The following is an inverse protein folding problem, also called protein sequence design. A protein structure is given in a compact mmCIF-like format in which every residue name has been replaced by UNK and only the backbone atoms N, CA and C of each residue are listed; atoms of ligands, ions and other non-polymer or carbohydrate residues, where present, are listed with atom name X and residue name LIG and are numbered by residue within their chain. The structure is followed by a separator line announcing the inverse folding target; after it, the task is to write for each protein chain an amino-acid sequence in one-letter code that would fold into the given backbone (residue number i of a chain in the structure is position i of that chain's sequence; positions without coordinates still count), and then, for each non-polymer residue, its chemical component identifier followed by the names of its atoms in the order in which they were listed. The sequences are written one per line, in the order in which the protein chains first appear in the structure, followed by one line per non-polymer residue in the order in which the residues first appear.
data_IF_901570404165
#
_entry.id   IF_901570404165
#
_cell.length_a   1.000
_cell.length_b   1.000
_cell.length_c   1.000
_cell.angle_alpha   90.00
_cell.angle_beta   90.00
_cell.angle_gamma   90.00
#
_symmetry.space_group_name_H-M   'P 1'
#
loop_
_entity.id
_entity.type
_entity.pdbx_description
1 polymer ?
#
# COMPACT_ATOMS: atom_id res chain seq x y z
N UNK A 1 14.97 -33.15 20.38
CA UNK A 1 16.23 -32.43 20.29
C UNK A 1 16.05 -32.91 18.54
N UNK A 2 15.71 -31.58 17.77
CA UNK A 2 15.46 -30.74 16.53
C UNK A 2 16.61 -31.70 15.31
N UNK A 3 17.34 -32.81 14.87
CA UNK A 3 17.63 -33.17 14.14
C UNK A 3 18.07 -32.21 12.93
N UNK A 4 18.72 -30.91 13.06
CA UNK A 4 18.84 -30.04 12.20
C UNK A 4 20.32 -30.59 11.46
N UNK A 5 20.82 -31.79 11.40
CA UNK A 5 21.92 -31.53 10.96
C UNK A 5 21.90 -32.28 8.80
N UNK A 6 20.71 -32.73 9.26
CA UNK A 6 20.34 -33.53 8.13
C UNK A 6 19.64 -32.70 6.71
N UNK A 7 19.06 -31.41 6.95
CA UNK A 7 18.25 -30.45 6.48
C UNK A 7 18.88 -29.97 5.27
N UNK A 8 18.74 -30.61 3.86
CA UNK A 8 18.89 -29.67 3.02
C UNK A 8 19.11 -28.40 2.90
N UNK A 9 20.08 -27.32 2.39
CA UNK A 9 19.83 -25.60 2.38
C UNK A 9 18.62 -25.14 1.88
N UNK A 10 17.90 -25.89 0.77
CA UNK A 10 16.60 -25.55 0.15
C UNK A 10 14.93 -25.61 1.05
N UNK A 11 15.20 -26.74 1.88
CA UNK A 11 14.18 -27.19 3.18
C UNK A 11 14.24 -26.46 4.77
N UNK A 12 15.44 -25.21 4.67
CA UNK A 12 15.47 -25.09 5.94
C UNK A 12 14.62 -23.50 6.11
N UNK A 13 13.83 -23.43 7.25
CA UNK A 13 12.61 -22.83 7.78
C UNK A 13 13.97 -21.34 7.63
N UNK A 14 13.46 -20.17 6.76
CA UNK A 14 13.88 -18.94 7.54
C UNK A 14 13.45 -18.62 9.23
N UNK A 15 15.46 -17.93 9.55
CA UNK A 15 15.37 -17.91 10.75
C UNK A 15 14.61 -16.58 11.03
N UNK A 16 14.10 -16.08 12.16
CA UNK A 16 13.58 -14.80 12.49
C UNK A 16 14.36 -14.08 12.88
N UNK A 17 14.35 -12.67 13.09
CA UNK A 17 15.47 -11.73 13.43
C UNK A 17 14.87 -11.37 14.29
N UNK A 18 16.17 -11.67 15.25
CA UNK A 18 16.26 -11.49 16.98
C UNK A 18 16.42 -10.12 17.23
N UNK A 19 15.91 -9.79 18.22
CA UNK A 19 15.86 -8.12 18.87
C UNK A 19 17.19 -8.29 19.68
N UNK A 20 17.54 -7.24 19.40
CA UNK A 20 18.78 -6.72 19.91
C UNK A 20 18.45 -6.00 21.32
N UNK A 21 18.65 -7.23 22.19
CA UNK A 21 18.79 -7.02 23.60
C UNK A 21 19.54 -7.40 24.57
N UNK A 22 19.93 -6.97 25.86
CA UNK A 22 20.82 -7.49 26.46
C UNK A 22 21.09 -8.89 26.99
N UNK A 23 20.22 -9.42 26.97
CA UNK A 23 19.63 -10.94 27.11
C UNK A 23 20.07 -11.87 26.01
N UNK A 24 19.75 -11.27 25.16
CA UNK A 24 19.72 -12.02 23.60
C UNK A 24 21.05 -12.21 22.95
N UNK A 25 21.70 -10.63 23.68
CA UNK A 25 23.24 -10.69 23.55
C UNK A 25 24.53 -11.37 23.85
N UNK A 26 23.57 -11.80 25.57
CA UNK A 26 24.43 -12.92 26.01
C UNK A 26 24.07 -14.05 25.88
N UNK A 27 23.21 -14.60 25.57
CA UNK A 27 22.58 -15.74 24.74
C UNK A 27 23.55 -16.18 23.75
N UNK A 28 23.59 -15.19 22.88
CA UNK A 28 24.39 -15.08 21.29
C UNK A 28 26.06 -15.24 21.95
N UNK A 29 26.44 -14.88 22.79
CA UNK A 29 27.81 -14.72 23.14
C UNK A 29 28.18 -16.24 23.47
N UNK A 30 27.44 -16.53 24.15
CA UNK A 30 27.61 -17.75 25.12
C UNK A 30 27.43 -19.04 24.28
N UNK A 31 26.48 -18.83 23.02
CA UNK A 31 26.28 -19.99 22.21
C UNK A 31 27.81 -19.99 21.10
N UNK A 32 28.05 -18.91 21.14
CA UNK A 32 29.65 -18.33 20.24
C UNK A 32 30.75 -19.06 20.55
N UNK A 33 30.57 -18.98 22.13
CA UNK A 33 31.61 -19.51 22.70
C UNK A 33 32.70 -21.18 22.31
N UNK A 34 30.83 -21.67 22.51
CA UNK A 34 30.57 -22.74 22.40
C UNK A 34 30.42 -23.06 20.70
N UNK A 35 30.63 -22.72 19.82
CA UNK A 35 30.29 -23.12 18.23
C UNK A 35 31.51 -23.03 18.13
N UNK A 36 32.39 -22.33 18.49
CA UNK A 36 34.26 -22.84 17.96
C UNK A 36 34.62 -23.82 18.26
N UNK A 37 34.73 -24.49 18.97
CA UNK A 37 34.85 -25.99 19.01
C UNK A 37 34.32 -27.03 18.33
N UNK A 38 33.13 -26.54 17.94
CA UNK A 38 32.18 -27.63 16.99
C UNK A 38 32.59 -26.82 15.27
N UNK A 39 33.37 -25.80 15.18
CA UNK A 39 33.73 -25.37 13.81
C UNK A 39 34.82 -26.13 13.51
N UNK A 40 35.98 -26.38 14.27
CA UNK A 40 37.14 -26.68 14.56
C UNK A 40 37.29 -28.03 14.14
N UNK A 41 36.38 -28.98 14.69
CA UNK A 41 35.80 -29.85 14.51
C UNK A 41 35.36 -30.76 12.20
N UNK A 42 35.42 -29.54 12.38
CA UNK A 42 34.10 -29.23 11.04
C UNK A 42 34.93 -29.99 9.92
N UNK A 43 34.51 -31.22 8.73
CA UNK A 43 35.57 -31.67 8.02
C UNK A 43 35.42 -31.20 6.39
N UNK A 44 34.28 -30.60 6.26
CA UNK A 44 33.09 -30.40 5.10
C UNK A 44 32.46 -28.86 5.15
N UNK A 45 32.46 -28.30 4.26
CA UNK A 45 31.58 -26.93 4.09
C UNK A 45 30.03 -27.06 4.19
N UNK A 46 29.62 -28.20 3.60
CA UNK A 46 28.18 -29.00 4.12
C UNK A 46 28.16 -28.90 5.46
N UNK A 47 28.59 -29.65 6.33
CA UNK A 47 29.06 -29.67 7.95
C UNK A 47 28.95 -28.27 8.70
N UNK A 48 30.22 -27.26 8.15
CA UNK A 48 30.07 -26.11 8.81
C UNK A 48 28.37 -25.41 8.70
N UNK A 49 27.76 -25.18 7.33
CA UNK A 49 26.55 -24.51 6.96
C UNK A 49 25.98 -25.37 8.27
N UNK A 50 25.69 -26.59 8.37
CA UNK A 50 24.82 -27.00 9.01
C UNK A 50 24.96 -26.96 10.74
N UNK A 51 26.46 -26.88 11.18
CA UNK A 51 26.08 -26.30 12.59
C UNK A 51 26.00 -24.72 12.42
N UNK A 52 26.39 -24.16 11.64
CA UNK A 52 25.98 -22.91 12.08
C UNK A 52 24.34 -22.16 12.11
N UNK A 53 23.95 -23.17 10.89
CA UNK A 53 22.38 -23.14 11.22
C UNK A 53 21.74 -23.60 12.27
N UNK A 54 22.06 -25.06 12.48
CA UNK A 54 21.71 -25.63 14.15
C UNK A 54 21.68 -24.51 15.46
N UNK A 55 23.29 -23.93 15.10
CA UNK A 55 23.55 -22.88 16.51
C UNK A 55 22.24 -21.85 15.86
N UNK A 56 22.15 -21.31 14.92
CA UNK A 56 21.06 -20.07 15.08
C UNK A 56 19.75 -20.80 15.22
N UNK A 57 19.52 -21.65 14.97
CA UNK A 57 17.61 -22.36 15.41
C UNK A 57 18.14 -22.29 16.89
N UNK A 58 19.02 -22.81 17.59
CA UNK A 58 18.93 -23.17 19.37
C UNK A 58 19.37 -21.94 19.77
N UNK A 59 19.84 -20.39 19.10
CA UNK A 59 19.84 -19.58 19.63
C UNK A 59 17.95 -18.99 19.49
N UNK A 60 17.24 -19.07 19.11
CA UNK A 60 15.61 -18.54 18.25
C UNK A 60 15.02 -19.63 19.33
N UNK A 61 15.07 -20.96 19.55
CA UNK A 61 14.59 -21.61 20.59
C UNK A 61 15.28 -21.06 22.14
N UNK A 62 15.89 -20.88 22.67
CA UNK A 62 16.47 -20.30 24.12
C UNK A 62 15.72 -18.74 24.18
N UNK A 63 15.72 -17.86 23.17
CA UNK A 63 14.70 -16.56 23.40
C UNK A 63 14.02 -17.06 22.71
N UNK A 64 12.97 -18.01 22.66
CA UNK A 64 11.20 -18.12 22.67
C UNK A 64 11.22 -17.53 21.28
N UNK A 65 12.02 -17.24 20.18
CA UNK A 65 11.38 -17.06 18.99
C UNK A 65 10.63 -18.04 17.89
N UNK A 66 9.64 -17.91 17.83
CA UNK A 66 8.93 -18.89 16.94
C UNK A 66 9.40 -18.82 15.61
N UNK A 67 10.11 -19.74 15.15
CA UNK A 67 10.69 -20.02 13.93
C UNK A 67 8.93 -20.44 12.82
N UNK A 68 9.20 -19.86 11.63
CA UNK A 68 8.09 -20.22 10.46
C UNK A 68 8.03 -21.53 10.31
N UNK A 69 6.95 -22.17 10.74
CA UNK A 69 6.95 -23.42 9.88
C UNK A 69 6.68 -23.00 8.05
N UNK A 70 7.58 -23.95 7.69
CA UNK A 70 7.87 -24.33 6.42
C UNK A 70 6.62 -24.76 5.84
N UNK A 71 5.82 -23.32 4.79
CA UNK A 71 4.54 -23.66 4.47
C UNK A 71 3.78 -22.21 4.82
N UNK A 72 4.15 -21.40 5.85
CA UNK A 72 3.40 -20.01 5.93
C UNK A 72 4.13 -19.11 5.54
N UNK A 73 3.34 -18.99 4.24
CA UNK A 73 3.91 -18.30 2.92
C UNK A 73 2.78 -16.85 3.59
N UNK A 74 3.87 -16.57 4.55
CA UNK A 74 2.57 -15.03 4.68
C UNK A 74 2.92 -14.55 3.13
N UNK A 75 1.65 -14.39 2.31
CA UNK A 75 1.46 -13.75 0.91
C UNK A 75 2.14 -12.52 0.64
N UNK A 76 3.01 -12.22 0.29
CA UNK A 76 4.11 -11.03 0.37
C UNK A 76 3.02 -10.38 -0.87
N UNK A 77 2.07 -9.55 -0.50
CA UNK A 77 1.37 -8.14 -1.29
C UNK A 77 2.20 -7.97 -2.53
N UNK A 78 2.30 -7.66 -3.25
CA UNK A 78 4.06 -7.31 -4.58
C UNK A 78 3.28 -6.04 -3.52
N UNK A 79 4.09 -4.44 -3.06
CA UNK A 79 4.21 -3.52 -2.77
C UNK A 79 3.78 -3.03 -4.14
N UNK A 80 2.63 -2.29 -4.38
CA UNK A 80 2.59 -1.28 -5.91
C UNK A 80 3.10 -0.14 -5.07
N UNK A 81 4.11 -0.19 -5.89
CA UNK A 81 4.64 1.07 -5.91
C UNK A 81 3.71 2.76 -5.68
N UNK A 82 3.81 3.69 -4.81
CA UNK A 82 3.11 4.93 -4.82
C UNK A 82 2.60 5.82 -5.96
N UNK A 83 3.68 5.75 -6.84
CA UNK A 83 2.92 6.34 -8.52
C UNK A 83 2.21 5.69 -8.70
N UNK A 84 2.12 4.45 -8.81
CA UNK A 84 1.71 3.47 -9.71
C UNK A 84 -0.42 3.47 -9.19
N UNK A 85 -0.39 3.53 -7.85
CA UNK A 85 -1.24 3.73 -6.79
C UNK A 85 -2.01 4.95 -7.20
N UNK A 86 -1.48 6.03 -7.13
CA UNK A 86 -1.94 7.16 -7.12
C UNK A 86 -2.12 7.77 -8.69
N UNK A 87 -1.90 7.39 -9.95
CA UNK A 87 -2.56 6.82 -11.13
C UNK A 87 -3.60 6.45 -11.29
N UNK A 88 -3.81 5.20 -10.40
CA UNK A 88 -4.72 4.27 -10.36
C UNK A 88 -5.73 4.72 -10.10
N UNK A 89 -5.60 5.07 -9.02
CA UNK A 89 -7.30 6.46 -7.92
C UNK A 89 -7.28 7.95 -8.86
N UNK A 90 -6.29 8.00 -9.75
CA UNK A 90 -7.19 9.52 -10.03
C UNK A 90 -7.93 9.12 -11.26
N UNK A 91 -7.16 8.13 -12.37
CA UNK A 91 -8.21 7.18 -13.32
C UNK A 91 -9.46 6.98 -12.62
N UNK A 92 -9.37 5.69 -11.30
CA UNK A 92 -10.78 5.56 -10.95
C UNK A 92 -11.82 6.71 -10.82
N UNK A 93 -11.23 7.84 -9.86
CA UNK A 93 -11.94 9.34 -9.96
C UNK A 93 -12.57 9.72 -11.14
N UNK A 94 -11.66 9.91 -11.94
CA UNK A 94 -12.52 10.65 -13.11
C UNK A 94 -13.05 9.49 -13.80
N UNK A 95 -13.42 8.18 -13.46
CA UNK A 95 -14.32 7.29 -14.73
C UNK A 95 -15.85 7.13 -13.38
N UNK A 96 -15.30 7.31 -11.81
CA UNK A 96 -16.43 7.58 -11.44
C UNK A 96 -17.34 9.14 -11.27
N UNK A 97 -16.77 10.05 -11.76
CA UNK A 97 -17.27 11.62 -12.20
C UNK A 97 -18.25 11.27 -13.60
N UNK A 98 -17.54 10.64 -14.48
CA UNK A 98 -17.80 10.50 -15.97
C UNK A 98 -19.48 9.70 -15.67
N UNK A 99 -19.50 8.83 -14.75
CA UNK A 99 -20.57 7.96 -14.66
C UNK A 99 -21.87 8.81 -14.09
N UNK A 100 -21.52 9.77 -12.58
CA UNK A 100 -22.26 10.50 -11.69
C UNK A 100 -22.73 11.43 -12.92
N UNK A 101 -22.12 12.19 -13.75
CA UNK A 101 -21.87 13.12 -14.64
C UNK A 101 -23.29 13.23 -15.76
N UNK A 102 -22.90 11.70 -16.59
CA UNK A 102 -23.77 11.00 -17.56
C UNK A 102 -25.15 10.68 -16.76
N UNK A 103 -25.02 10.31 -15.65
CA UNK A 103 -26.17 9.75 -14.81
C UNK A 103 -27.54 10.81 -14.95
N UNK A 104 -26.61 12.28 -14.20
CA UNK A 104 -27.24 13.21 -14.09
C UNK A 104 -27.68 13.54 -15.63
N UNK A 105 -27.35 13.50 -16.48
CA UNK A 105 -27.34 14.04 -18.07
C UNK A 105 -28.64 13.26 -18.37
N UNK A 106 -28.62 11.88 -17.79
CA UNK A 106 -29.93 11.07 -18.11
C UNK A 106 -31.21 11.57 -17.56
N UNK A 107 -31.24 12.29 -16.15
CA UNK A 107 -32.07 12.79 -15.35
C UNK A 107 -32.52 12.72 -13.95
N UNK A 108 -30.90 11.78 -13.85
CA UNK A 108 -31.24 11.55 -12.48
C UNK A 108 -30.93 12.23 -11.16
N UNK A 109 -31.35 13.11 -10.62
CA UNK A 109 -31.46 14.10 -9.72
C UNK A 109 -31.31 13.58 -7.99
N UNK A 110 -30.99 12.71 -7.78
CA UNK A 110 -30.78 12.29 -6.60
C UNK A 110 -29.65 12.93 -5.80
N UNK A 111 -29.89 13.30 -4.73
CA UNK A 111 -29.35 14.41 -3.95
C UNK A 111 -27.97 14.09 -3.87
N UNK A 112 -27.24 12.72 -4.16
CA UNK A 112 -25.86 12.59 -4.16
C UNK A 112 -25.06 12.63 -5.16
N UNK A 113 -26.06 12.80 -6.94
CA UNK A 113 -25.60 13.22 -7.59
C UNK A 113 -25.48 14.32 -8.15
N UNK A 114 -26.71 15.07 -7.77
CA UNK A 114 -26.82 16.61 -7.96
C UNK A 114 -25.64 17.26 -7.17
N UNK A 115 -25.57 17.04 -5.85
CA UNK A 115 -24.18 17.41 -4.98
C UNK A 115 -22.77 17.08 -5.62
N UNK A 116 -22.49 15.92 -6.15
CA UNK A 116 -21.14 15.69 -7.27
C UNK A 116 -21.08 16.79 -8.27
N UNK A 117 -22.60 16.87 -8.88
CA UNK A 117 -22.44 17.41 -10.46
C UNK A 117 -22.18 18.67 -9.45
N UNK A 118 -22.59 19.50 -9.17
CA UNK A 118 -22.51 20.88 -8.13
C UNK A 118 -20.67 21.05 -7.69
N UNK A 119 -20.57 20.07 -7.01
CA UNK A 119 -19.04 20.10 -7.09
C UNK A 119 -18.10 20.14 -8.46
N UNK A 120 -18.13 19.21 -9.29
CA UNK A 120 -17.47 19.37 -10.56
C UNK A 120 -17.42 20.43 -11.21
N UNK A 121 -18.51 21.55 -10.77
CA UNK A 121 -18.67 22.83 -11.38
C UNK A 121 -18.38 23.86 -10.13
N UNK A 122 -17.66 23.35 -9.71
CA UNK A 122 -17.87 24.71 -8.34
C UNK A 122 -16.45 25.26 -8.58
N UNK A 123 -16.76 26.67 -8.34
CA UNK A 123 -15.55 27.72 -9.26
C UNK A 123 -15.52 27.87 -10.28
N UNK A 124 -16.80 27.58 -11.12
CA UNK A 124 -16.89 27.73 -12.72
C UNK A 124 -18.48 28.96 -12.46
N UNK A 125 -18.87 29.57 -13.33
CA UNK A 125 -20.11 30.47 -13.52
C UNK A 125 -21.20 29.65 -13.88
N UNK A 126 -21.11 28.66 -13.85
CA UNK A 126 -22.29 27.40 -14.27
C UNK A 126 -22.83 27.10 -13.29
N UNK A 127 -24.27 27.13 -13.24
CA UNK A 127 -25.65 26.58 -12.94
C UNK A 127 -26.47 26.03 -13.13
N UNK A 128 -26.67 24.34 -12.28
CA UNK A 128 -27.16 23.57 -12.65
C UNK A 128 -28.69 23.54 -13.44
N UNK A 129 -29.22 24.83 -13.02
CA UNK A 129 -30.69 24.97 -13.49
C UNK A 129 -30.23 26.04 -14.77
N UNK A 130 -29.49 25.99 -15.74
CA UNK A 130 -29.40 26.82 -16.76
C UNK A 130 -29.20 25.76 -18.06
N UNK A 131 -30.14 26.08 -19.05
CA UNK A 131 -30.66 25.43 -20.13
C UNK A 131 -29.39 25.31 -21.02
N UNK A 132 -28.06 25.78 -20.73
CA UNK A 132 -27.02 25.30 -21.66
C UNK A 132 -26.67 24.27 -20.86
N UNK A 133 -26.43 23.54 -19.36
CA UNK A 133 -26.21 22.74 -18.88
C UNK A 133 -25.51 21.60 -19.55
N UNK A 134 -26.65 20.97 -20.21
CA UNK A 134 -26.25 19.84 -21.31
C UNK A 134 -25.44 19.92 -21.87
N UNK A 135 -25.02 20.76 -22.51
CA UNK A 135 -24.02 20.83 -23.61
C UNK A 135 -22.85 21.01 -22.61
N UNK A 136 -22.48 21.94 -21.50
CA UNK A 136 -21.40 22.17 -20.46
C UNK A 136 -21.16 20.78 -19.72
N UNK A 137 -22.23 19.90 -19.65
CA UNK A 137 -22.13 18.22 -18.89
C UNK A 137 -21.25 17.95 -20.12
N UNK A 138 -21.45 17.33 -21.00
CA UNK A 138 -20.98 17.16 -22.43
C UNK A 138 -19.53 17.31 -22.64
N UNK A 139 -19.28 18.77 -22.79
CA UNK A 139 -18.00 19.11 -22.45
C UNK A 139 -17.25 18.18 -21.50
N UNK A 140 -17.43 18.39 -20.50
CA UNK A 140 -17.26 18.03 -18.94
C UNK A 140 -16.36 16.75 -19.23
N UNK A 141 -17.37 16.15 -19.59
CA UNK A 141 -17.55 14.44 -20.15
C UNK A 141 -16.46 13.93 -20.47
N UNK A 142 -16.08 14.81 -21.92
CA UNK A 142 -15.35 14.76 -22.75
C UNK A 142 -13.88 14.88 -22.38
N UNK A 143 -13.89 16.07 -21.93
CA UNK A 143 -12.47 16.36 -21.34
C UNK A 143 -11.91 15.10 -20.13
N UNK A 144 -12.42 14.95 -19.76
CA UNK A 144 -12.20 13.91 -18.56
C UNK A 144 -11.88 12.53 -19.04
N UNK A 145 -12.52 12.09 -20.28
CA UNK A 145 -12.45 11.11 -21.17
C UNK A 145 -11.00 10.92 -21.49
N UNK A 146 -10.83 12.39 -22.65
CA UNK A 146 -9.50 12.80 -23.16
C UNK A 146 -8.25 12.67 -21.80
N UNK A 147 -8.59 12.93 -20.41
CA UNK A 147 -7.57 12.94 -19.53
C UNK A 147 -7.46 11.89 -18.75
N UNK A 148 -8.49 10.76 -18.82
CA UNK A 148 -8.66 9.15 -18.65
C UNK A 148 -7.47 8.55 -19.28
N UNK A 149 -7.79 8.51 -20.68
CA UNK A 149 -7.11 7.76 -21.98
C UNK A 149 -5.41 8.33 -22.03
N UNK A 150 -5.35 9.54 -21.40
CA UNK A 150 -3.56 10.62 -21.15
C UNK A 150 -2.86 9.96 -20.33
N UNK A 151 -3.86 9.33 -19.18
CA UNK A 151 -2.35 9.10 -17.85
C UNK A 151 -2.28 9.98 -17.31
N UNK A 152 -0.84 9.56 -16.51
CA UNK A 152 -0.31 10.33 -15.53
C UNK A 152 -0.03 12.07 -16.35
N UNK A 153 0.34 12.09 -17.67
CA UNK A 153 0.73 13.70 -18.31
C UNK A 153 -0.34 14.72 -18.45
N UNK A 154 -1.81 14.05 -18.82
CA UNK A 154 -2.87 14.90 -19.11
C UNK A 154 -3.54 15.92 -17.62
N UNK A 155 -3.10 15.02 -16.22
CA UNK A 155 -3.23 15.27 -15.22
C UNK A 155 -2.58 16.18 -14.38
N UNK A 156 -1.37 16.48 -14.88
CA UNK A 156 -0.01 17.26 -14.35
C UNK A 156 0.11 18.41 -14.70
N UNK A 157 -0.56 18.63 -15.37
CA UNK A 157 -1.27 20.42 -16.51
C UNK A 157 -2.68 20.90 -15.24
N UNK A 158 -3.02 20.26 -15.16
CA UNK A 158 -3.43 21.02 -13.41
C UNK A 158 -3.11 21.47 -12.58
N UNK A 159 -1.88 20.88 -11.97
CA UNK A 159 -1.10 21.51 -10.90
C UNK A 159 0.24 22.56 -11.65
N UNK A 160 0.33 22.61 -12.67
CA UNK A 160 1.28 23.67 -13.23
C UNK A 160 -0.07 24.56 -13.92
N UNK A 161 -0.32 25.65 -13.13
CA UNK A 161 -1.37 26.76 -13.50
C UNK A 161 -0.83 27.38 -15.03
N UNK A 162 -1.48 27.51 -15.96
CA UNK A 162 -1.49 28.14 -17.01
C UNK A 162 -2.93 27.86 -17.94
N UNK A 163 -3.86 28.98 -17.97
CA UNK A 163 -5.01 29.26 -19.24
C UNK A 163 -6.20 28.34 -19.18
N UNK A 164 -6.71 28.34 -17.89
CA UNK A 164 -8.28 28.52 -18.33
C UNK A 164 -8.89 28.24 -16.96
N UNK A 165 -9.86 28.79 -16.26
CA UNK A 165 -10.64 29.43 -14.83
C UNK A 165 -11.79 28.07 -14.66
N UNK A 166 -10.67 26.97 -14.01
CA UNK A 166 -11.08 25.89 -13.27
C UNK A 166 -9.96 25.35 -12.15
N UNK A 167 -9.95 26.60 -10.95
CA UNK A 167 -9.64 25.96 -9.84
C UNK A 167 -10.63 24.80 -9.12
N UNK A 168 -10.05 23.39 -9.85
CA UNK A 168 -10.43 22.10 -9.13
C UNK A 168 -9.67 22.16 -8.08
N UNK A 169 -10.81 22.34 -7.14
CA UNK A 169 -10.32 22.21 -5.36
C UNK A 169 -10.16 20.62 -5.29
N UNK A 170 -9.37 20.24 -5.54
CA UNK A 170 -9.12 18.78 -5.19
C UNK A 170 -9.06 18.64 -3.42
N UNK A 171 -10.40 18.19 -3.24
CA UNK A 171 -10.71 18.11 -1.57
C UNK A 171 -10.05 17.04 -0.61
N UNK A 172 -9.25 17.64 -0.42
CA UNK A 172 -8.74 17.25 0.85
C UNK A 172 -10.05 17.15 2.14
N UNK A 173 -10.54 15.85 2.07
CA UNK A 173 -11.92 15.80 2.74
C UNK A 173 -11.95 14.34 2.66
N UNK A 174 -11.18 13.45 3.48
CA UNK A 174 -11.89 12.66 4.43
C UNK A 174 -10.79 12.48 5.19
N UNK A 175 -10.64 13.15 6.53
CA UNK A 175 -9.99 12.68 7.39
C UNK A 175 -10.84 13.92 8.56
N UNK A 176 -11.75 13.27 9.38
CA UNK A 176 -12.23 13.75 10.57
C UNK A 176 -13.45 13.13 10.82
N UNK A 177 -13.71 11.98 10.96
CA UNK A 177 -15.35 11.40 12.01
C UNK A 177 -14.60 10.83 13.40
N UNK A 178 -14.36 12.02 14.22
CA UNK A 178 -14.56 11.57 16.02
C UNK A 178 -15.09 13.33 16.15
N UNK A 179 -16.18 13.67 16.17
CA UNK A 179 -16.39 15.00 17.11
C UNK A 179 -17.54 14.17 18.18
N UNK A 180 -17.12 14.13 19.09
CA UNK A 180 -17.57 14.34 20.71
C UNK A 180 -19.44 13.93 20.77
N UNK A 181 -19.40 13.20 21.92
CA UNK A 181 -21.06 13.35 22.23
C UNK A 181 -20.75 13.82 23.58
N UNK A 182 -21.88 15.13 23.79
CA UNK A 182 -21.78 15.68 24.81
C UNK A 182 -21.75 15.67 26.10
N UNK A 183 -21.75 16.67 27.34
CA UNK A 183 -21.76 16.63 28.74
C UNK A 183 -23.25 16.84 28.94
N UNK A 184 -23.54 16.08 30.10
CA UNK A 184 -24.64 16.54 30.86
C UNK A 184 -23.93 15.73 31.94
#
# INVERSE_FOLDING_TARGET
MLETRSVPLENRPRLPRIPLSKRNRAVVRALNRILVTYLEASRDLCETDSILFGAAVAVCHIIGAKLPTAGRATRQSIAIPAWKKRIEDRIAKARALIGRLTSFRIGNNRPRVVRTVGMAFAGTNISLSQPDITQKLTERIDDLKQKSLLGGSGFDDLARGQGSSTRIVFFRVIRRGSINHWSD
#
